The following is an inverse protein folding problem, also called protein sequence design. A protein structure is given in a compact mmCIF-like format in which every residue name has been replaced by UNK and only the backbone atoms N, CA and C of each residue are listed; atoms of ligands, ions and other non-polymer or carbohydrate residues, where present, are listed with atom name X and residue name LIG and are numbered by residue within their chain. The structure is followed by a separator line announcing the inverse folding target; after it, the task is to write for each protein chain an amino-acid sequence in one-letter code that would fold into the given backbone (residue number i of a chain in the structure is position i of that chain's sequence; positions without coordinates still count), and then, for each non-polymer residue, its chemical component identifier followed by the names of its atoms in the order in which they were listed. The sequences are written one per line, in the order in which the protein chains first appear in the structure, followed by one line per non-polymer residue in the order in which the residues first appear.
data_IF_122401170277
#
_entry.id   IF_122401170277
#
_cell.length_a   1.000
_cell.length_b   1.000
_cell.length_c   1.000
_cell.angle_alpha   90.00
_cell.angle_beta   90.00
_cell.angle_gamma   90.00
#
_symmetry.space_group_name_H-M   'P 1'
#
loop_
_entity.id
_entity.type
_entity.pdbx_description
1 polymer ?
#
# COMPACT_ATOMS: atom_id res chain seq x y z
N UNK A 1 27.96 32.12 8.55
CA UNK A 1 27.01 31.08 8.85
C UNK A 1 25.80 30.64 8.18
N UNK A 2 26.15 29.57 7.31
CA UNK A 2 24.89 28.99 6.63
C UNK A 2 23.39 28.48 7.41
N UNK A 3 22.62 27.94 6.60
CA UNK A 3 21.13 27.70 6.74
C UNK A 3 21.42 26.76 7.90
N UNK A 4 22.80 25.91 7.83
CA UNK A 4 22.78 24.44 8.84
C UNK A 4 23.10 24.77 10.23
N UNK A 5 23.33 26.76 10.05
CA UNK A 5 24.07 27.11 11.19
C UNK A 5 22.36 27.42 12.36
N UNK A 6 21.34 27.94 11.64
CA UNK A 6 19.75 28.02 11.95
C UNK A 6 19.18 27.33 12.36
N UNK A 7 19.16 26.15 10.89
CA UNK A 7 18.19 24.79 11.41
C UNK A 7 18.72 23.67 11.32
N UNK A 8 19.68 22.87 12.29
CA UNK A 8 20.50 22.13 12.18
C UNK A 8 20.00 20.40 11.42
N UNK A 9 18.87 20.42 12.52
CA UNK A 9 18.21 19.16 12.31
C UNK A 9 17.43 18.90 11.02
N UNK A 10 16.52 20.47 10.22
CA UNK A 10 16.78 20.19 8.88
C UNK A 10 17.41 19.87 7.74
N UNK A 11 18.29 20.84 7.88
CA UNK A 11 19.50 20.83 7.35
C UNK A 11 20.16 19.55 7.09
N UNK A 12 20.02 18.78 8.36
CA UNK A 12 20.71 17.11 8.14
C UNK A 12 19.95 16.22 7.36
N UNK A 13 18.73 16.61 7.54
CA UNK A 13 17.62 16.03 6.57
C UNK A 13 17.66 16.11 4.99
N UNK A 14 17.87 16.98 4.55
CA UNK A 14 18.26 17.83 3.30
C UNK A 14 19.91 17.30 2.63
N UNK A 15 20.31 17.52 3.79
CA UNK A 15 21.81 16.67 3.20
C UNK A 15 22.03 15.16 3.01
N UNK A 16 21.33 14.56 3.77
CA UNK A 16 20.89 12.92 3.75
C UNK A 16 19.71 12.60 2.36
N UNK A 17 19.04 13.40 2.32
CA UNK A 17 18.22 13.87 1.03
C UNK A 17 19.33 13.55 -0.16
N UNK A 18 19.63 15.00 -0.42
CA UNK A 18 20.43 15.54 -1.48
C UNK A 18 21.44 14.02 -2.11
N UNK A 19 22.62 13.74 -0.75
CA UNK A 19 23.17 12.84 -0.76
C UNK A 19 22.83 11.38 -1.60
N UNK A 20 21.36 11.33 -1.03
CA UNK A 20 20.99 9.72 -1.31
C UNK A 20 20.09 10.06 -2.76
N UNK A 21 19.58 11.20 -3.43
CA UNK A 21 19.53 11.11 -4.99
C UNK A 21 20.44 11.48 -5.81
N UNK A 22 21.75 11.68 -5.55
CA UNK A 22 22.40 11.91 -6.48
C UNK A 22 23.32 10.75 -6.58
N UNK A 23 23.22 9.91 -5.66
CA UNK A 23 23.69 8.62 -5.97
C UNK A 23 22.87 7.47 -6.96
N UNK A 24 21.61 8.06 -6.27
CA UNK A 24 20.56 7.18 -7.04
C UNK A 24 19.93 7.61 -8.38
N UNK A 25 20.49 8.82 -8.63
CA UNK A 25 19.89 9.46 -9.73
C UNK A 25 20.40 8.97 -11.38
N UNK A 26 21.82 8.49 -11.38
CA UNK A 26 22.14 8.06 -12.41
C UNK A 26 21.91 7.05 -12.63
N UNK A 27 21.83 5.92 -11.81
CA UNK A 27 21.25 4.53 -11.81
C UNK A 27 19.67 4.60 -12.31
N UNK A 28 19.20 5.33 -11.94
CA UNK A 28 17.20 5.71 -12.57
C UNK A 28 17.29 5.97 -13.47
N UNK A 29 18.25 6.84 -13.95
CA UNK A 29 18.05 7.18 -15.50
C UNK A 29 18.28 6.25 -16.02
N UNK A 30 19.01 4.84 -16.16
CA UNK A 30 19.44 4.28 -16.80
C UNK A 30 18.28 2.96 -16.44
N UNK A 31 17.14 3.29 -16.29
CA UNK A 31 16.13 2.23 -15.80
C UNK A 31 16.65 1.59 -14.77
N UNK A 32 17.89 1.01 -14.17
CA UNK A 32 17.90 -0.04 -13.14
C UNK A 32 17.58 0.37 -11.86
N UNK A 33 16.31 0.23 -11.57
CA UNK A 33 15.61 0.62 -9.99
C UNK A 33 16.19 0.02 -8.58
N UNK A 34 16.97 -1.52 -9.05
CA UNK A 34 17.29 -3.09 -8.37
C UNK A 34 18.60 -2.20 -7.57
N UNK A 35 19.51 -1.76 -8.53
CA UNK A 35 20.99 -0.47 -7.78
C UNK A 35 20.03 0.45 -7.19
N UNK A 36 19.11 0.97 -7.43
CA UNK A 36 18.95 2.12 -6.37
C UNK A 36 18.36 1.29 -4.59
N UNK A 37 18.18 -0.07 -4.69
CA UNK A 37 17.63 -0.44 -3.11
C UNK A 37 18.37 -0.41 -1.91
N UNK A 38 19.95 -0.60 -1.87
CA UNK A 38 20.50 -0.58 -1.28
C UNK A 38 20.65 0.78 -0.58
N UNK A 39 20.66 2.23 -1.82
CA UNK A 39 20.81 3.18 -1.31
C UNK A 39 19.61 3.80 -0.43
N UNK A 40 18.57 3.87 -0.91
CA UNK A 40 17.17 3.80 -0.48
C UNK A 40 17.07 2.78 1.18
N UNK A 41 17.64 1.54 1.13
CA UNK A 41 17.53 1.36 2.87
C UNK A 41 18.44 1.78 3.56
N UNK A 42 19.59 2.36 3.28
CA UNK A 42 20.11 3.14 3.77
C UNK A 42 19.53 4.55 4.80
N UNK A 43 18.55 5.00 4.11
CA UNK A 43 17.43 6.34 4.63
C UNK A 43 16.95 5.74 5.94
N UNK A 44 16.65 5.00 6.13
CA UNK A 44 16.29 4.43 7.25
C UNK A 44 16.91 4.28 8.76
N UNK A 45 18.70 4.38 8.31
CA UNK A 45 19.46 4.34 9.34
C UNK A 45 19.84 5.75 9.91
N UNK A 46 19.97 6.33 8.68
CA UNK A 46 20.46 7.85 8.03
C UNK A 46 19.12 8.99 9.01
N UNK A 47 18.28 8.64 8.84
CA UNK A 47 17.33 9.27 9.50
C UNK A 47 16.80 9.38 10.75
N UNK A 48 17.00 7.61 11.44
CA UNK A 48 16.70 7.20 12.21
C UNK A 48 18.12 7.85 13.30
N UNK A 49 19.17 7.86 12.80
CA UNK A 49 19.95 8.85 13.65
C UNK A 49 19.57 10.47 13.69
N UNK A 50 19.16 10.93 12.47
CA UNK A 50 19.09 12.22 12.84
C UNK A 50 17.54 12.40 13.69
N UNK A 51 17.28 11.83 13.70
CA UNK A 51 15.71 12.07 14.18
C UNK A 51 16.27 11.90 16.36
N UNK A 52 17.16 10.74 16.16
CA UNK A 52 17.51 10.92 17.45
C UNK A 52 18.01 11.99 18.02
N UNK A 53 19.10 12.34 16.93
CA UNK A 53 19.95 13.83 17.28
C UNK A 53 19.24 14.86 17.22
N UNK A 54 17.85 15.14 16.99
CA UNK A 54 17.08 16.25 16.57
C UNK A 54 15.83 16.00 17.00
N UNK A 55 15.50 15.67 18.52
CA UNK A 55 13.75 14.74 18.66
C UNK A 55 12.84 16.22 18.09
N UNK A 56 12.86 17.20 18.72
CA UNK A 56 12.00 18.18 18.46
C UNK A 56 11.69 18.94 16.71
N UNK A 57 12.42 18.31 16.46
CA UNK A 57 12.38 18.52 14.68
C UNK A 57 11.61 17.65 13.78
N UNK A 58 10.35 18.37 13.54
CA UNK A 58 9.01 17.78 12.92
C UNK A 58 9.77 16.98 11.61
N UNK A 59 10.83 17.69 10.68
CA UNK A 59 11.24 16.97 9.26
C UNK A 59 12.18 15.71 9.58
N UNK A 60 12.89 15.71 10.76
CA UNK A 60 13.35 14.44 10.74
C UNK A 60 11.90 12.95 11.41
N UNK A 61 11.22 13.65 12.00
CA UNK A 61 10.64 12.89 12.15
C UNK A 61 9.34 12.43 11.05
N UNK A 62 9.44 12.90 10.44
CA UNK A 62 8.36 12.72 8.98
C UNK A 62 9.45 11.84 8.44
N UNK A 63 10.66 12.24 7.57
CA UNK A 63 12.02 11.30 7.12
C UNK A 63 11.85 10.04 7.45
N UNK A 64 11.79 9.97 9.09
CA UNK A 64 11.79 8.77 9.61
C UNK A 64 10.98 8.09 9.30
N UNK A 65 9.84 8.66 9.15
CA UNK A 65 8.75 7.50 9.05
C UNK A 65 8.32 7.68 7.62
N UNK A 66 8.50 8.11 6.42
CA UNK A 66 8.92 8.03 5.31
C UNK A 66 9.67 6.92 4.68
N UNK A 67 11.04 6.78 5.61
CA UNK A 67 11.87 5.87 5.07
C UNK A 67 11.67 4.48 5.88
N UNK A 68 10.93 4.46 6.70
CA UNK A 68 10.52 3.06 7.23
C UNK A 68 9.78 2.48 6.29
N UNK A 69 9.32 2.62 5.08
CA UNK A 69 8.83 2.12 3.77
C UNK A 69 9.79 0.99 3.29
N UNK A 70 11.02 1.84 3.14
CA UNK A 70 11.54 1.51 2.35
C UNK A 70 12.79 0.51 3.62
N UNK A 71 12.55 0.28 4.95
CA UNK A 71 12.98 -0.84 5.30
C UNK A 71 13.20 -2.13 4.62
N UNK A 72 14.44 -2.89 4.54
CA UNK A 72 14.21 -4.74 4.30
C UNK A 72 13.32 -5.85 5.16
N UNK A 73 13.55 -5.24 6.64
CA UNK A 73 12.82 -5.42 7.34
C UNK A 73 11.60 -4.98 8.08
N UNK A 74 9.93 -5.97 7.83
CA UNK A 74 9.20 -5.68 8.63
C UNK A 74 9.23 -5.49 9.94
N UNK A 75 9.92 -5.78 10.57
CA UNK A 75 9.59 -5.62 12.17
C UNK A 75 10.27 -4.09 12.32
N UNK A 76 11.68 -4.30 12.09
CA UNK A 76 12.41 -2.63 11.88
C UNK A 76 11.21 -1.62 10.90
N UNK A 77 10.97 -1.77 9.93
CA UNK A 77 9.56 -0.76 9.59
C UNK A 77 8.93 -0.21 10.74
N UNK A 78 8.15 -0.98 11.25
CA UNK A 78 7.26 -1.42 12.40
C UNK A 78 7.87 -0.47 13.91
N UNK A 79 8.81 -1.36 14.22
CA UNK A 79 9.47 -0.09 15.06
C UNK A 79 9.37 0.58 15.00
N UNK A 80 10.01 1.58 13.93
CA UNK A 80 10.36 2.67 13.48
C UNK A 80 8.91 3.77 13.64
N UNK A 81 7.93 3.26 12.61
CA UNK A 81 6.82 3.81 12.50
C UNK A 81 6.44 4.20 13.46
N UNK A 82 5.42 3.13 14.61
CA UNK A 82 5.15 2.79 15.77
C UNK A 82 5.36 3.29 16.70
N UNK A 83 7.19 4.49 17.21
CA UNK A 83 7.69 5.39 17.98
C UNK A 83 6.42 6.42 17.80
N UNK A 84 5.95 6.62 19.13
CA UNK A 84 5.06 8.05 18.81
C UNK A 84 6.26 9.36 19.14
N UNK A 85 5.14 10.35 18.24
CA UNK A 85 6.27 11.93 19.06
C UNK A 85 6.28 12.45 20.23
N UNK A 86 7.40 13.30 20.09
CA UNK A 86 8.02 13.83 21.45
C UNK A 86 6.49 15.07 22.36
N UNK A 87 6.41 15.08 23.13
CA UNK A 87 5.52 16.20 23.60
C UNK A 87 5.19 17.23 22.91
N UNK A 88 6.97 17.96 22.59
CA UNK A 88 6.96 18.68 21.80
C UNK A 88 6.35 19.13 20.39
N UNK A 89 6.05 17.72 19.54
CA UNK A 89 5.61 17.55 18.38
C UNK A 89 3.65 16.75 18.75
N UNK A 90 3.39 16.51 19.71
CA UNK A 90 2.38 15.69 20.03
C UNK A 90 1.04 16.91 19.53
N UNK A 91 0.83 17.94 19.62
CA UNK A 91 -0.03 18.80 18.72
C UNK A 91 0.45 18.76 17.51
N UNK A 92 1.02 18.60 16.79
CA UNK A 92 1.64 18.45 15.32
C UNK A 92 0.74 17.90 13.92
N UNK A 93 -0.75 18.19 14.10
CA UNK A 93 -1.66 17.69 13.42
C UNK A 93 -1.30 17.12 11.63
N UNK A 94 -0.20 17.99 11.20
CA UNK A 94 0.28 17.23 10.19
C UNK A 94 1.32 16.29 10.15
N UNK A 95 2.23 15.73 11.35
CA UNK A 95 2.63 15.40 11.13
C UNK A 95 2.52 14.13 11.74
N UNK A 96 1.24 13.88 12.98
CA UNK A 96 0.21 12.89 13.05
C UNK A 96 -0.46 12.40 11.77
N UNK A 97 -1.03 13.62 11.32
CA UNK A 97 -1.49 12.77 9.54
C UNK A 97 -0.77 11.86 9.11
N UNK A 98 0.74 12.28 8.68
CA UNK A 98 1.88 11.36 8.06
C UNK A 98 2.45 10.11 8.44
N UNK A 99 1.94 10.23 10.11
CA UNK A 99 2.35 9.14 10.68
C UNK A 99 1.64 7.55 10.69
N UNK A 100 -0.04 8.43 10.44
CA UNK A 100 -1.37 7.44 10.31
C UNK A 100 -0.67 7.09 8.50
N UNK A 101 -0.65 8.01 7.98
CA UNK A 101 -0.84 7.23 6.29
C UNK A 101 0.40 6.48 6.64
N UNK A 102 1.64 6.75 7.07
CA UNK A 102 2.68 5.81 7.23
C UNK A 102 2.90 4.45 7.58
N UNK A 103 1.84 4.14 8.48
CA UNK A 103 1.42 2.79 9.06
C UNK A 103 0.36 2.28 8.34
N UNK A 104 -0.22 2.87 8.00
CA UNK A 104 -1.70 2.27 6.90
C UNK A 104 -0.90 1.94 5.78
N UNK A 105 0.22 2.66 4.90
CA UNK A 105 0.76 2.16 3.93
C UNK A 105 2.01 0.63 4.34
N UNK A 106 2.26 0.61 5.58
CA UNK A 106 3.12 -0.08 6.13
C UNK A 106 2.04 -1.72 6.03
N UNK A 107 0.87 -1.15 6.78
CA UNK A 107 0.16 -3.07 6.70
C UNK A 107 -0.32 -3.21 4.92
N UNK A 108 -0.49 -2.20 4.03
CA UNK A 108 -0.31 -2.43 2.71
C UNK A 108 0.76 -3.08 1.98
N UNK A 109 1.48 -2.65 2.50
CA UNK A 109 2.61 -2.98 1.46
C UNK A 109 3.53 -4.43 2.35
N UNK A 110 3.32 -4.48 3.99
CA UNK A 110 4.17 -5.80 3.90
C UNK A 110 2.66 -6.59 4.23
N UNK A 111 1.33 -6.32 4.46
CA UNK A 111 0.72 -7.16 4.82
C UNK A 111 0.79 -8.47 6.01
N UNK A 112 1.24 -7.94 6.87
CA UNK A 112 2.28 -8.48 8.49
C UNK A 112 1.57 -8.22 9.36
N UNK A 113 0.93 -9.39 10.18
CA UNK A 113 0.16 -8.71 11.83
C UNK A 113 -0.97 -8.63 11.00
N UNK A 114 -1.66 -8.71 12.63
CA UNK A 114 -2.84 -8.52 12.86
C UNK A 114 -3.02 -6.62 12.84
N UNK A 115 -2.99 -5.37 11.93
CA UNK A 115 -3.30 -4.35 11.47
C UNK A 115 -3.72 -3.54 12.41
N UNK A 116 -4.93 -3.94 12.18
CA UNK A 116 -6.48 -3.46 13.19
C UNK A 116 -6.25 -2.56 14.42
N UNK A 117 -5.42 -3.29 15.39
CA UNK A 117 -5.10 -2.61 16.68
C UNK A 117 -3.72 -1.94 16.69
N UNK A 118 -2.78 -1.67 16.07
CA UNK A 118 -2.00 -0.47 15.54
C UNK A 118 -2.61 0.52 15.01
N UNK A 119 -3.40 0.37 13.67
CA UNK A 119 -4.43 1.56 13.02
C UNK A 119 -4.77 2.19 13.77
N UNK A 120 -6.10 1.31 15.26
CA UNK A 120 -6.70 2.13 16.02
C UNK A 120 -6.10 2.67 16.72
N UNK A 121 -4.77 2.47 17.14
CA UNK A 121 -4.08 2.89 18.30
C UNK A 121 -3.62 4.35 17.96
N UNK A 122 -3.04 3.94 16.97
CA UNK A 122 -2.57 5.09 15.68
C UNK A 122 -3.57 6.22 15.71
N UNK A 123 -4.80 5.95 15.36
CA UNK A 123 -6.04 6.92 15.11
C UNK A 123 -6.43 7.32 16.25
N UNK A 124 -6.40 6.80 17.53
CA UNK A 124 -7.23 7.05 18.84
C UNK A 124 -6.23 8.14 19.15
N UNK A 125 -4.57 7.99 18.86
CA UNK A 125 -3.86 9.08 19.12
C UNK A 125 -4.00 10.39 18.38
N UNK A 126 -5.28 10.78 17.36
CA UNK A 126 -5.47 11.64 16.45
C UNK A 126 -5.88 12.61 17.30
N UNK A 127 -5.25 14.01 17.06
CA UNK A 127 -6.64 14.88 17.35
C UNK A 127 -7.67 15.14 17.42
N UNK A 128 -8.74 15.42 17.99
CA UNK A 128 -10.44 15.15 17.89
C UNK A 128 -10.53 16.43 16.78
N UNK A 129 -10.00 17.31 16.65
CA UNK A 129 -10.05 18.38 15.60
C UNK A 129 -9.81 18.01 14.06
N UNK A 130 -9.09 16.95 13.96
CA UNK A 130 -8.72 16.26 12.57
C UNK A 130 -9.07 14.88 12.29
N UNK A 131 -10.63 14.06 13.75
CA UNK A 131 -10.62 12.66 13.10
C UNK A 131 -12.07 12.97 12.05
N UNK A 132 -12.64 13.71 11.61
CA UNK A 132 -13.23 13.84 10.46
C UNK A 132 -12.24 14.07 9.18
N UNK A 133 -11.58 13.96 9.00
CA UNK A 133 -10.32 13.98 8.25
C UNK A 133 -10.72 13.21 7.18
N UNK A 134 -10.60 13.38 5.56
CA UNK A 134 -10.93 12.24 4.86
C UNK A 134 -9.84 11.03 5.12
N UNK A 135 -8.42 11.07 5.42
CA UNK A 135 -7.53 9.97 5.31
C UNK A 135 -7.82 9.04 6.46
N UNK A 136 -8.12 9.78 7.78
CA UNK A 136 -8.67 9.17 8.88
C UNK A 136 -9.83 8.50 8.62
N UNK A 137 -10.93 9.03 7.89
CA UNK A 137 -11.87 8.17 7.20
C UNK A 137 -11.81 7.15 6.76
N UNK A 138 -11.00 7.13 6.13
CA UNK A 138 -10.61 6.09 4.78
C UNK A 138 -9.70 5.05 5.44
N UNK A 139 -8.62 5.50 6.52
CA UNK A 139 -8.17 4.41 7.28
C UNK A 139 -8.92 3.38 8.08
N UNK A 140 -9.77 4.17 8.59
CA UNK A 140 -11.11 3.86 9.61
C UNK A 140 -11.32 2.52 9.08
N UNK A 141 -12.31 2.85 7.47
CA UNK A 141 -12.69 2.04 6.46
C UNK A 141 -12.01 0.74 6.19
N UNK A 142 -10.77 1.51 5.86
CA UNK A 142 -9.78 -0.16 5.63
C UNK A 142 -9.83 -1.14 7.36
N UNK A 143 -10.24 -0.27 8.20
CA UNK A 143 -9.70 -1.13 9.54
C UNK A 143 -11.29 -1.67 9.66
N UNK A 144 -12.23 -1.29 9.60
CA UNK A 144 -13.76 -1.70 9.11
C UNK A 144 -13.55 -3.17 7.78
N UNK A 145 -13.66 -3.41 6.76
CA UNK A 145 -12.95 -3.98 6.11
C UNK A 145 -12.29 -5.36 6.31
N UNK A 146 -11.21 -4.99 7.38
CA UNK A 146 -10.28 -5.88 8.24
C UNK A 146 -10.92 -6.73 9.07
N UNK A 147 -11.55 -6.45 9.71
CA UNK A 147 -12.76 -7.06 10.31
C UNK A 147 -13.67 -7.87 9.74
N UNK A 148 -14.36 -6.89 8.88
CA UNK A 148 -15.37 -7.65 8.13
C UNK A 148 -14.85 -8.90 7.53
N UNK A 149 -13.72 -8.91 6.93
CA UNK A 149 -12.95 -9.99 5.98
C UNK A 149 -12.48 -11.29 7.37
N UNK A 150 -12.78 -10.99 8.46
CA UNK A 150 -12.23 -11.56 9.85
C UNK A 150 -13.68 -12.58 10.23
N UNK A 151 -15.09 -11.50 10.08
CA UNK A 151 -15.95 -12.39 10.21
C UNK A 151 -16.88 -11.46 10.82
N UNK A 152 -16.31 -9.69 11.24
CA UNK A 152 -17.35 -9.38 12.14
C UNK A 152 -18.36 -8.78 11.11
N UNK A 153 -19.57 -9.24 10.32
CA UNK A 153 -20.57 -8.21 9.83
C UNK A 153 -20.81 -7.05 10.29
N UNK A 154 -20.85 -6.86 11.17
CA UNK A 154 -21.61 -5.46 12.04
C UNK A 154 -20.49 -4.23 11.18
N UNK A 155 -18.81 -4.92 11.01
CA UNK A 155 -17.96 -3.70 10.29
C UNK A 155 -18.40 -2.94 9.18
N UNK A 156 -19.07 -4.33 8.54
CA UNK A 156 -19.16 -4.33 6.95
C UNK A 156 -20.55 -2.54 6.74
N UNK A 157 -21.52 -2.44 7.71
CA UNK A 157 -22.55 -1.27 7.27
C UNK A 157 -21.49 -0.11 7.90
N UNK A 158 -20.66 -0.03 8.57
CA UNK A 158 -19.56 1.10 8.81
C UNK A 158 -18.70 1.63 7.73
N UNK A 159 -18.21 0.61 7.07
CA UNK A 159 -17.61 0.70 5.83
C UNK A 159 -18.31 1.18 4.81
N UNK A 160 -19.00 0.62 4.52
CA UNK A 160 -20.30 0.88 3.35
C UNK A 160 -20.73 2.52 3.68
N UNK A 161 -21.21 3.19 4.66
CA UNK A 161 -21.34 4.18 5.12
C UNK A 161 -20.37 5.55 4.86
N UNK A 162 -19.00 5.16 4.98
CA UNK A 162 -18.28 5.40 5.04
C UNK A 162 -17.54 5.84 3.80
N UNK A 163 -17.55 4.42 2.75
CA UNK A 163 -17.45 5.13 1.34
C UNK A 163 -18.40 5.82 0.33
N UNK A 164 -19.64 5.78 0.75
CA UNK A 164 -20.56 6.08 0.48
C UNK A 164 -20.18 7.55 0.42
N UNK A 165 -20.22 8.49 1.59
CA UNK A 165 -19.58 9.65 2.27
C UNK A 165 -18.33 10.19 1.24
N UNK A 166 -17.09 9.68 1.64
CA UNK A 166 -16.02 9.43 0.54
C UNK A 166 -16.20 9.60 -1.06
N UNK A 167 -17.49 8.51 -1.68
CA UNK A 167 -18.05 9.05 -2.93
C UNK A 167 -18.76 10.35 -3.30
N UNK A 168 -19.02 10.50 -2.91
CA UNK A 168 -20.47 11.77 -2.72
C UNK A 168 -19.14 13.33 -2.96
N UNK A 169 -18.33 13.24 -1.74
CA UNK A 169 -16.98 14.42 -1.61
C UNK A 169 -16.01 14.44 -2.93
N UNK A 170 -15.44 13.19 -3.45
CA UNK A 170 -14.55 12.87 -4.04
C UNK A 170 -14.91 13.46 -5.31
N UNK A 171 -14.13 13.27 -6.49
CA UNK A 171 -13.82 13.59 -7.52
C UNK A 171 -12.87 12.53 -8.74
N UNK A 172 -13.02 12.60 -9.79
CA UNK A 172 -12.68 12.24 -10.56
C UNK A 172 -12.01 10.32 -10.05
N UNK A 173 -10.19 10.02 -10.60
CA UNK A 173 -9.92 8.87 -9.91
C UNK A 173 -9.89 8.41 -8.45
N UNK A 174 -10.21 9.57 -7.54
CA UNK A 174 -10.89 9.62 -6.02
C UNK A 174 -11.92 8.64 -5.92
N UNK A 175 -12.89 9.66 -6.88
CA UNK A 175 -14.26 9.09 -6.38
C UNK A 175 -14.84 7.45 -7.19
N UNK A 176 -13.62 7.27 -8.42
CA UNK A 176 -13.59 6.16 -9.00
C UNK A 176 -13.32 5.17 -7.98
N UNK A 177 -12.20 4.96 -6.80
CA UNK A 177 -11.88 4.48 -6.14
C UNK A 177 -12.41 4.37 -5.06
N UNK A 178 -13.26 5.54 -4.80
CA UNK A 178 -14.07 4.99 -3.42
C UNK A 178 -15.23 4.48 -3.51
N UNK A 179 -15.82 4.77 -4.96
CA UNK A 179 -16.93 3.61 -5.60
C UNK A 179 -16.82 2.24 -6.26
N UNK A 180 -15.58 2.33 -6.08
CA UNK A 180 -15.05 0.93 -6.30
C UNK A 180 -14.89 -0.15 -4.91
N UNK A 181 -14.38 0.79 -4.25
CA UNK A 181 -14.33 0.46 -2.91
C UNK A 181 -15.69 -0.09 -1.93
N UNK A 182 -16.58 0.96 -2.36
CA UNK A 182 -18.07 0.91 -1.66
C UNK A 182 -18.73 -0.72 -2.27
N UNK A 183 -18.32 -0.84 -3.86
CA UNK A 183 -19.24 -2.07 -4.66
C UNK A 183 -18.32 -3.49 -4.07
N UNK A 184 -17.02 -3.06 -3.71
CA UNK A 184 -16.51 -4.55 -3.07
C UNK A 184 -16.93 -4.35 -1.59
N UNK A 185 -17.31 -3.86 -0.83
CA UNK A 185 -18.15 -3.88 0.25
C UNK A 185 -19.69 -4.46 0.17
N UNK A 186 -20.35 -3.60 -0.82
CA UNK A 186 -21.62 -4.59 -0.99
C UNK A 186 -21.57 -5.72 -1.50
N UNK A 187 -20.51 -6.19 -2.49
CA UNK A 187 -20.68 -7.62 -2.69
C UNK A 187 -20.24 -8.77 -1.33
N UNK A 188 -19.22 -8.08 -0.48
CA UNK A 188 -19.02 -8.60 0.69
C UNK A 188 -20.11 -9.00 2.02
N UNK A 189 -20.93 -8.02 1.55
CA UNK A 189 -21.92 -7.75 2.28
C UNK A 189 -23.18 -8.37 1.89
N UNK A 190 -23.40 -8.79 0.14
CA UNK A 190 -24.34 -10.04 -0.24
C UNK A 190 -25.01 -8.97 -1.17
N UNK A 191 -24.95 -7.87 -1.09
CA UNK A 191 -25.73 -6.72 -1.78
C UNK A 191 -24.82 -6.48 -3.41
N UNK A 192 -25.42 -7.19 -3.88
CA UNK A 192 -24.78 -7.44 -5.45
C UNK A 192 -25.20 -6.40 -6.38
N UNK A 193 -26.31 -6.33 -6.90
CA UNK A 193 -27.22 -5.33 -7.49
C UNK A 193 -26.45 -4.18 -7.15
N UNK A 194 -26.42 -3.59 -5.94
CA UNK A 194 -25.87 -2.28 -5.42
C UNK A 194 -23.96 -2.38 -5.75
N UNK A 195 -23.33 -3.44 -5.93
CA UNK A 195 -22.32 -3.77 -5.89
C UNK A 195 -21.74 -3.48 -7.72
N UNK A 196 -23.25 -3.83 -8.49
CA UNK A 196 -22.66 -3.39 -9.81
C UNK A 196 -22.65 -2.23 -10.15
N UNK A 197 -23.96 -1.48 -9.61
CA UNK A 197 -24.18 -0.45 -9.82
C UNK A 197 -22.89 0.39 -9.18
N UNK A 198 -22.52 0.09 -8.34
CA UNK A 198 -21.20 1.50 -7.56
C UNK A 198 -19.46 1.07 -8.70
N UNK A 199 -19.66 -0.02 -8.94
CA UNK A 199 -18.38 -0.49 -10.02
C UNK A 199 -18.66 0.22 -11.20
N UNK A 200 -19.90 -0.02 -12.36
CA UNK A 200 -20.24 0.56 -13.25
C UNK A 200 -20.24 1.91 -13.09
N UNK A 201 -20.34 3.05 -11.97
CA UNK A 201 -20.20 4.35 -12.05
C UNK A 201 -18.58 4.76 -11.89
N UNK A 202 -17.82 3.54 -11.04
CA UNK A 202 -16.77 3.98 -10.95
C UNK A 202 -15.81 3.66 -12.34
N UNK A 203 -15.99 2.43 -13.28
CA UNK A 203 -15.45 2.88 -14.52
C UNK A 203 -15.94 3.92 -15.29
N UNK A 204 -16.76 4.53 -15.19
CA UNK A 204 -16.77 6.14 -16.09
C UNK A 204 -16.05 7.21 -15.36
N UNK A 205 -14.68 6.47 -14.03
CA UNK A 205 -14.35 7.97 -13.67
C UNK A 205 -13.22 7.57 -13.52
N UNK A 206 -12.50 6.42 -13.45
CA UNK A 206 -10.73 5.92 -13.55
C UNK A 206 -10.10 5.57 -14.85
N UNK A 207 -8.95 5.70 -14.35
CA UNK A 207 -8.12 5.84 -15.25
C UNK A 207 -7.65 4.34 -15.66
N UNK A 208 -6.61 4.12 -16.99
CA UNK A 208 -6.71 2.79 -17.05
C UNK A 208 -6.13 2.06 -16.30
N UNK A 209 -5.34 1.95 -14.91
CA UNK A 209 -4.94 1.04 -14.29
C UNK A 209 -6.25 0.95 -13.08
N UNK A 210 -7.09 2.71 -13.32
CA UNK A 210 -8.21 1.90 -11.95
C UNK A 210 -8.88 1.09 -13.03
N UNK A 211 -9.40 1.18 -14.06
CA UNK A 211 -10.14 0.18 -14.70
C UNK A 211 -10.08 -1.53 -14.53
N UNK A 212 -8.79 -1.73 -14.59
CA UNK A 212 -8.32 -2.77 -14.82
C UNK A 212 -8.61 -3.49 -13.56
N UNK A 213 -8.26 -2.91 -12.20
CA UNK A 213 -8.62 -2.92 -10.59
C UNK A 213 -10.09 -3.40 -11.00
N UNK A 214 -11.22 -2.57 -11.23
CA UNK A 214 -12.58 -2.34 -10.95
C UNK A 214 -13.25 -3.83 -11.78
N UNK A 215 -12.52 -4.25 -13.35
CA UNK A 215 -12.53 -5.46 -14.32
C UNK A 215 -12.26 -6.39 -13.70
N UNK A 216 -10.96 -6.64 -12.57
CA UNK A 216 -10.64 -7.68 -11.58
C UNK A 216 -11.94 -7.97 -10.81
N UNK A 217 -11.94 -7.01 -9.63
CA UNK A 217 -13.21 -6.95 -8.85
C UNK A 217 -14.18 -7.71 -9.40
N UNK A 218 -14.99 -7.01 -10.70
CA UNK A 218 -16.05 -7.59 -11.32
C UNK A 218 -16.12 -8.78 -11.48
N UNK A 219 -14.84 -9.45 -12.31
CA UNK A 219 -14.77 -11.21 -12.41
C UNK A 219 -14.38 -11.42 -11.09
N UNK A 220 -13.78 -11.08 -9.82
CA UNK A 220 -14.14 -12.22 -8.67
C UNK A 220 -15.32 -12.35 -8.01
N UNK A 221 -16.52 -11.03 -8.33
CA UNK A 221 -17.45 -11.12 -8.22
C UNK A 221 -18.43 -12.48 -8.23
N UNK A 222 -18.19 -12.58 -10.05
CA UNK A 222 -18.84 -13.82 -10.59
C UNK A 222 -18.58 -14.30 -10.58
N UNK A 223 -17.29 -14.59 -10.70
CA UNK A 223 -16.26 -15.76 -10.81
C UNK A 223 -16.73 -17.18 -10.90
N UNK A 224 -17.38 -17.03 -12.51
CA UNK A 224 -17.41 -18.26 -13.28
C UNK A 224 -16.58 -18.49 -14.42
N UNK A 225 -16.69 -19.47 -14.92
CA UNK A 225 -15.76 -20.29 -16.35
C UNK A 225 -15.44 -19.16 -17.11
N UNK A 226 -16.93 -18.40 -17.40
CA UNK A 226 -16.55 -17.33 -18.84
C UNK A 226 -15.79 -16.05 -18.21
N UNK A 227 -15.39 -15.99 -16.91
CA UNK A 227 -14.63 -14.97 -16.31
C UNK A 227 -13.03 -15.20 -16.97
N UNK A 228 -12.82 -16.40 -17.45
CA UNK A 228 -11.58 -16.84 -17.51
C UNK A 228 -10.81 -15.87 -18.72
N UNK A 229 -11.32 -15.28 -19.65
CA UNK A 229 -11.20 -14.82 -20.69
C UNK A 229 -10.63 -13.18 -20.19
N UNK A 230 -11.10 -12.36 -19.01
CA UNK A 230 -11.15 -11.44 -18.52
C UNK A 230 -9.57 -11.73 -17.91
N UNK A 231 -9.80 -12.50 -16.71
CA UNK A 231 -8.62 -12.85 -15.87
C UNK A 231 -7.11 -13.28 -17.00
N UNK A 232 -7.31 -13.73 -17.84
CA UNK A 232 -6.04 -14.00 -18.78
C UNK A 232 -5.57 -12.76 -19.31
N UNK A 233 -6.74 -12.00 -19.78
CA UNK A 233 -6.31 -10.18 -19.91
C UNK A 233 -5.57 -9.93 -18.99
N UNK A 234 -6.02 -9.68 -18.06
CA UNK A 234 -5.56 -8.93 -16.71
C UNK A 234 -4.39 -9.70 -16.14
N UNK A 235 -3.97 -10.75 -16.52
CA UNK A 235 -2.95 -11.21 -15.84
C UNK A 235 -1.52 -10.70 -16.56
N UNK A 236 -1.70 -10.44 -17.89
CA UNK A 236 -1.14 -9.47 -18.71
C UNK A 236 -0.91 -8.00 -18.50
N UNK A 237 -1.56 -7.85 -17.78
CA UNK A 237 -1.54 -5.82 -17.49
C UNK A 237 -0.48 -5.65 -16.99
N UNK A 238 0.39 -4.46 -17.90
CA UNK A 238 1.33 -3.65 -17.56
C UNK A 238 1.36 -2.74 -16.79
N UNK A 239 -0.01 -2.80 -16.11
CA UNK A 239 -0.13 -1.64 -14.90
C UNK A 239 0.30 -1.78 -13.87
N UNK A 240 -0.03 -3.05 -13.46
CA UNK A 240 0.66 -3.48 -11.83
C UNK A 240 0.93 -5.07 -11.64
N UNK A 241 2.14 -5.64 -10.98
CA UNK A 241 2.33 -6.36 -11.02
C UNK A 241 0.98 -7.29 -9.68
N UNK A 242 0.62 -6.39 -9.25
CA UNK A 242 -0.35 -6.73 -8.19
C UNK A 242 -2.02 -7.19 -9.04
N UNK A 243 -2.28 -7.00 -10.11
CA UNK A 243 -3.42 -6.89 -10.97
C UNK A 243 -3.34 -8.60 -11.40
N UNK A 244 -2.00 -8.22 -12.19
CA UNK A 244 -1.30 -9.40 -12.67
C UNK A 244 -1.48 -10.91 -11.76
N UNK A 245 -1.19 -10.74 -10.79
CA UNK A 245 -0.62 -11.50 -9.46
C UNK A 245 -1.80 -11.91 -9.20
N UNK A 246 -2.82 -11.46 -8.64
CA UNK A 246 -4.29 -11.56 -8.19
C UNK A 246 -5.55 -12.12 -9.30
N UNK A 247 -5.13 -11.48 -10.80
CA UNK A 247 -5.75 -12.58 -11.63
C UNK A 247 -5.43 -13.21 -12.19
N UNK A 248 -3.75 -13.71 -12.01
CA UNK A 248 -3.67 -14.96 -12.03
C UNK A 248 -4.03 -16.38 -10.56
N UNK A 249 -4.10 -15.44 -9.55
CA UNK A 249 -4.58 -16.39 -8.64
C UNK A 249 -6.07 -16.95 -8.16
N UNK A 250 -6.88 -15.83 -9.15
CA UNK A 250 -8.41 -15.74 -8.74
C UNK A 250 -8.77 -16.75 -10.18
N UNK A 251 -8.34 -16.64 -11.19
CA UNK A 251 -7.77 -17.95 -12.28
C UNK A 251 -7.98 -19.25 -11.93
N UNK A 252 -6.70 -19.51 -10.79
CA UNK A 252 -6.52 -20.92 -10.67
C UNK A 252 -8.12 -21.05 -9.69
N UNK A 253 -8.28 -19.99 -8.76
CA UNK A 253 -9.38 -19.95 -8.20
C UNK A 253 -10.85 -20.92 -8.75
N UNK A 254 -10.60 -20.17 -10.02
CA UNK A 254 -12.39 -19.85 -11.28
C UNK A 254 -12.31 -21.56 -11.81
N UNK A 255 -10.95 -21.60 -12.68
CA UNK A 255 -10.90 -23.58 -12.99
C UNK A 255 -11.06 -24.23 -11.63
N UNK A 256 -10.68 -24.41 -10.53
CA UNK A 256 -10.80 -24.95 -9.16
C UNK A 256 -12.23 -25.25 -8.90
N UNK A 257 -13.31 -24.21 -9.35
CA UNK A 257 -14.82 -24.23 -8.90
C UNK A 257 -15.17 -24.55 -10.43
N UNK A 258 -14.48 -24.61 -11.54
CA UNK A 258 -15.13 -25.61 -13.10
C UNK A 258 -14.46 -26.80 -12.86
N UNK A 259 -13.94 -27.26 -12.21
CA UNK A 259 -13.97 -28.85 -11.77
C UNK A 259 -12.51 -28.89 -12.63
N UNK A 260 -12.15 -27.82 -13.57
CA UNK A 260 -10.65 -28.18 -13.72
C UNK A 260 -9.63 -28.31 -13.04
N UNK A 261 -8.61 -29.36 -13.75
CA UNK A 261 -7.60 -29.17 -12.95
C UNK A 261 -6.44 -27.58 -12.87
N UNK A 262 -6.17 -26.81 -11.90
CA UNK A 262 -5.74 -26.00 -11.38
C UNK A 262 -4.03 -25.96 -11.14
N UNK A 263 -3.71 -27.02 -10.89
CA UNK A 263 -2.06 -27.12 -10.82
C UNK A 263 -1.27 -26.52 -12.16
N UNK A 264 -1.69 -26.66 -13.13
CA UNK A 264 -1.16 -25.36 -14.23
C UNK A 264 -1.25 -24.33 -13.74
N UNK A 265 -2.20 -23.67 -13.76
CA UNK A 265 -2.36 -21.96 -12.67
C UNK A 265 -2.20 -21.66 -11.25
N UNK A 266 -1.80 -22.91 -10.08
CA UNK A 266 -1.09 -22.61 -8.94
C UNK A 266 0.30 -22.14 -9.63
N UNK A 267 1.16 -23.11 -10.34
CA UNK A 267 2.34 -23.08 -11.02
C UNK A 267 2.44 -22.07 -11.44
N UNK A 268 1.72 -20.96 -12.11
CA UNK A 268 1.78 -19.96 -12.89
C UNK A 268 2.02 -18.69 -12.08
N UNK A 269 1.05 -19.12 -10.67
CA UNK A 269 1.16 -18.15 -9.74
C UNK A 269 2.12 -18.24 -8.81
N UNK A 270 2.72 -18.73 -8.71
CA UNK A 270 3.94 -19.04 -7.88
C UNK A 270 5.38 -18.58 -8.80
N UNK A 271 5.22 -18.78 -9.96
CA UNK A 271 6.41 -18.42 -10.89
C UNK A 271 6.16 -16.75 -10.87
N UNK A 272 4.81 -16.23 -11.19
CA UNK A 272 4.85 -14.83 -11.20
C UNK A 272 5.22 -14.15 -10.00
N UNK A 273 5.15 -15.05 -8.62
CA UNK A 273 5.17 -14.14 -7.40
C UNK A 273 6.79 -14.36 -7.11
N UNK A 274 7.18 -15.34 -7.91
CA UNK A 274 8.56 -15.62 -7.88
C UNK A 274 9.64 -14.12 -8.94
N UNK A 275 9.27 -14.14 -10.00
CA UNK A 275 9.41 -13.35 -11.09
C UNK A 275 9.64 -11.59 -10.23
N UNK A 276 8.32 -11.36 -10.09
CA UNK A 276 7.97 -10.20 -9.35
C UNK A 276 8.90 -9.49 -8.46
N UNK A 277 9.26 -10.68 -7.38
CA UNK A 277 9.46 -10.65 -5.66
C UNK A 277 10.80 -10.00 -6.66
N UNK A 278 11.71 -10.37 -7.11
CA UNK A 278 12.69 -10.11 -7.41
C UNK A 278 13.38 -8.50 -7.98
N UNK A 279 12.58 -7.81 -8.05
CA UNK A 279 11.58 -6.52 -8.73
C UNK A 279 11.89 -5.19 -7.47
N UNK A 280 11.08 -5.83 -6.29
CA UNK A 280 10.34 -5.20 -5.31
C UNK A 280 11.43 -4.81 -4.03
N UNK A 281 11.53 -3.37 -3.99
CA UNK A 281 12.44 -2.40 -3.13
C UNK A 281 12.41 -3.20 -1.44
N UNK A 282 11.61 -3.88 -0.98
CA UNK A 282 11.03 -4.05 0.37
C UNK A 282 11.74 -5.91 0.40
N UNK A 283 12.10 -6.49 -0.88
CA UNK A 283 11.89 -7.96 -0.81
C UNK A 283 11.10 -8.68 0.28
N UNK A 284 9.88 -7.99 -0.45
CA UNK A 284 8.73 -8.57 0.37
C UNK A 284 7.33 -7.97 -0.79
N UNK A 285 6.76 -8.84 -1.38
CA UNK A 285 6.24 -8.50 -2.09
C UNK A 285 4.57 -8.20 -1.88
N UNK A 286 3.62 -7.28 -1.30
CA UNK A 286 2.29 -7.74 -0.99
C UNK A 286 1.44 -8.68 -1.73
N UNK A 287 0.76 -9.81 -1.76
CA UNK A 287 0.40 -10.99 -2.60
C UNK A 287 -1.29 -10.16 -2.86
N UNK A 288 -1.55 -9.53 -1.94
CA UNK A 288 -2.71 -9.18 -1.48
C UNK A 288 -3.70 -10.30 -0.57
N UNK A 289 -2.97 -10.49 0.48
CA UNK A 289 -3.69 -11.34 1.13
C UNK A 289 -4.65 -10.65 2.06
N UNK A 290 -4.24 -9.41 2.62
CA UNK A 290 -5.36 -8.78 3.11
C UNK A 290 -6.57 -8.46 1.98
N UNK A 291 -6.45 -8.68 1.20
CA UNK A 291 -7.71 -8.72 -0.03
C UNK A 291 -7.10 -6.59 -0.38
N UNK A 292 -6.72 -6.48 -0.08
CA UNK A 292 -6.31 -4.97 -0.97
C UNK A 292 -5.25 -4.78 -1.86
N UNK A 293 -5.23 -4.19 -2.98
CA UNK A 293 -4.73 -4.28 -3.55
C UNK A 293 -4.06 -2.55 -3.42
N UNK A 294 -2.93 -1.67 -3.38
CA UNK A 294 -1.97 -0.43 -3.45
C UNK A 294 -1.62 -0.45 -4.84
N UNK A 295 -1.67 0.57 -5.34
CA UNK A 295 -1.31 1.61 -5.91
C UNK A 295 -0.91 2.74 -5.95
N UNK A 296 0.33 3.48 -6.04
CA UNK A 296 0.27 4.63 -5.53
C UNK A 296 2.26 5.10 -6.10
N UNK A 297 2.27 6.14 -5.69
CA UNK A 297 3.78 6.98 -6.22
C UNK A 297 4.33 7.09 -4.83
N UNK A 298 5.52 6.99 -4.81
CA UNK A 298 7.03 8.05 -4.22
C UNK A 298 6.87 9.52 -4.81
N UNK A 299 6.70 10.22 -3.65
CA UNK A 299 7.18 11.63 -4.55
C UNK A 299 8.06 12.22 -3.02
N UNK A 300 9.23 12.98 -3.96
CA UNK A 300 9.73 13.98 -3.21
C UNK A 300 10.23 15.50 -3.95
N UNK A 301 9.24 16.23 -3.06
CA UNK A 301 9.06 17.52 -3.44
C UNK A 301 10.10 18.85 -2.48
N UNK A 302 10.77 19.42 -3.22
CA UNK A 302 11.71 20.39 -2.60
C UNK A 302 11.12 21.78 -3.01
N UNK A 303 9.87 22.83 -2.12
CA UNK A 303 9.64 23.69 -2.33
C UNK A 303 10.17 24.92 -1.80
N UNK A 304 9.95 25.99 -2.25
CA UNK A 304 11.03 27.17 -1.49
C UNK A 304 10.28 28.20 -1.84
N UNK A 305 9.12 29.37 -0.96
CA UNK A 305 8.39 30.38 -1.01
C UNK A 305 8.89 30.93 0.11
N UNK A 306 8.59 32.17 0.21
CA UNK A 306 9.28 33.83 0.63
C UNK A 306 8.59 33.36 1.78
N UNK A 307 7.24 33.08 2.14
CA UNK A 307 6.28 33.54 3.25
C UNK A 307 6.35 31.65 4.23
N UNK A 308 7.12 30.98 3.63
CA UNK A 308 6.34 29.63 3.92
C UNK A 308 8.66 28.98 4.40
N UNK A 309 9.38 29.43 3.96
CA UNK A 309 10.87 28.97 2.98
C UNK A 309 10.55 28.03 2.97
N UNK A 310 11.65 27.32 2.77
CA UNK A 310 11.37 25.85 2.60
C UNK A 310 11.04 24.87 3.05
N UNK A 311 10.08 24.14 1.86
CA UNK A 311 9.49 22.91 2.61
C UNK A 311 9.74 21.87 2.09
N UNK A 312 9.89 20.78 2.61
CA UNK A 312 10.17 19.09 1.86
C UNK A 312 8.79 18.50 2.18
N UNK A 313 8.77 17.75 0.87
CA UNK A 313 7.45 17.02 0.96
C UNK A 313 7.85 15.81 0.93
N UNK A 314 8.56 14.97 1.89
CA UNK A 314 8.43 13.24 1.60
C UNK A 314 7.08 12.95 1.72
N UNK A 315 6.78 11.96 0.40
CA UNK A 315 5.80 11.17 0.96
C UNK A 315 5.52 10.20 -0.19
N UNK A 316 5.27 8.83 0.56
CA UNK A 316 4.28 7.70 -0.43
C UNK A 316 3.20 7.61 0.10
N UNK A 317 2.09 7.91 -0.92
CA UNK A 317 1.13 8.20 -1.70
C UNK A 317 0.43 6.58 -1.92
N UNK A 318 0.16 5.58 -0.87
CA UNK A 318 -0.59 4.54 -1.82
C UNK A 318 -1.95 4.71 -1.60
N UNK A 319 -2.67 4.60 -2.59
CA UNK A 319 -4.32 4.47 -2.73
C UNK A 319 -4.43 2.86 -2.65
N UNK A 320 -5.48 2.60 -1.70
CA UNK A 320 -5.78 1.43 -1.61
C UNK A 320 -6.83 0.64 -2.12
N UNK A 321 -7.23 0.13 -2.88
CA UNK A 321 -8.31 -0.75 -3.54
C UNK A 321 -8.97 -2.10 -3.10
N UNK A 322 -10.14 -2.11 -2.33
CA UNK A 322 -9.94 -3.25 -1.89
C UNK A 322 -10.68 -5.06 -2.74
N UNK A 323 -10.04 -5.69 -2.64
CA UNK A 323 -9.96 -6.67 -3.90
C UNK A 323 -10.25 -7.90 -2.93
N UNK A 324 -11.16 -8.46 -2.98
CA UNK A 324 -11.16 -10.21 -2.16
C UNK A 324 -9.55 -11.04 -2.20
N UNK A 325 -9.52 -11.23 -1.48
CA UNK A 325 -8.45 -12.33 -1.16
C UNK A 325 -8.30 -13.73 -2.08
N UNK A 326 -7.76 -13.97 -2.94
CA UNK A 326 -7.61 -15.38 -3.32
C UNK A 326 -7.31 -16.30 -2.99
N UNK A 327 -7.72 -17.59 -2.09
CA UNK A 327 -7.72 -18.02 -1.39
C UNK A 327 -6.37 -18.63 -1.63
N UNK A 328 -5.65 -18.74 -2.56
CA UNK A 328 -3.86 -19.29 -3.00
C UNK A 328 -3.19 -18.36 -2.09
N UNK A 329 -3.31 -17.04 -2.01
CA UNK A 329 -2.41 -15.67 -1.78
C UNK A 329 -2.62 -16.57 -0.27
N UNK A 330 -3.56 -16.93 0.80
CA UNK A 330 -3.29 -16.97 2.12
C UNK A 330 -2.44 -18.31 1.98
N UNK A 331 -2.01 -19.05 1.77
CA UNK A 331 -1.66 -20.28 1.59
C UNK A 331 0.18 -20.14 0.85
N UNK A 332 0.59 -18.78 0.71
CA UNK A 332 1.91 -18.76 0.18
C UNK A 332 3.15 -18.56 1.20
N UNK A 333 2.51 -18.87 2.48
CA UNK A 333 3.70 -18.74 3.89
C UNK A 333 4.20 -20.59 3.83
N UNK A 334 3.73 -21.08 3.26
CA UNK A 334 3.80 -22.44 3.29
C UNK A 334 4.92 -23.49 2.75
N UNK A 335 5.18 -23.20 1.13
CA UNK A 335 6.23 -23.47 0.33
C UNK A 335 7.81 -23.16 1.09
N UNK A 336 8.47 -23.80 1.68
CA UNK A 336 10.18 -23.91 1.87
C UNK A 336 10.45 -23.59 0.31
N UNK A 337 11.11 -22.84 -0.06
CA UNK A 337 11.66 -23.05 -1.34
C UNK A 337 12.38 -24.64 -1.76
N UNK A 338 11.98 -24.90 -2.84
CA UNK A 338 12.42 -25.81 -3.16
C UNK A 338 13.72 -25.41 -3.53
N UNK A 339 14.65 -25.68 -2.65
CA UNK A 339 16.58 -25.98 -2.93
C UNK A 339 16.46 -26.45 -4.78
N UNK A 340 16.78 -25.88 -5.39
CA UNK A 340 17.16 -26.50 -6.73
C UNK A 340 18.13 -28.38 -6.14
N UNK A 341 17.36 -29.45 -6.39
CA UNK A 341 18.04 -30.92 -6.58
C UNK A 341 19.04 -30.27 -7.17
N UNK A 342 19.94 -30.77 -6.48
CA UNK A 342 22.15 -30.73 -6.65
C UNK A 342 21.67 -31.20 -7.54
N UNK A 343 22.33 -31.73 -8.85
CA UNK A 343 21.79 -32.56 -10.35
C UNK A 343 22.78 -33.91 -9.38
N UNK A 344 22.64 -35.33 -10.28
CA UNK A 344 22.75 -36.42 -9.46
C UNK A 344 24.36 -36.85 -9.56
N UNK A 345 25.24 -36.45 -8.88
CA UNK A 345 26.45 -36.83 -9.44
C UNK A 345 27.13 -38.21 -9.86
N UNK A 346 27.37 -38.06 -11.18
CA UNK A 346 27.74 -39.32 -11.86
C UNK A 346 28.89 -40.48 -11.45
#
# INVERSE_FOLDING_TARGET
RGWAAWEPGRAAVLIALADTLSKILPVGLKGDVRKMHPTLRRLVADFEKIRRKYPDVGDAWQATYVASIFASDPKKAWKTALVPLPESLAGDVELQRKRLRTLRNLVLLWERGDPVADLEAAMAAIPEAIRADEEVSETAAIVDYLRLVRGDAGAGATAIATYTALAERRKGAAKAQALHNLGTLRSLSGDSEGAIAAWEEAIGLADEKGRDIIYLSAAIHTLSPEVLGSLDTLSKSRHSALIRIQAIAWRAEAIRRGGGDAVPADEAYYAAVASEASGELRANLPVGRLGIISTGEFTVNLNYTIREGLTTILAVNAVPWLVPAAPITRETKRRKDPRPKAPPTR
#
